data_IF_543415906478
#
_entry.id   IF_543415906478
#
_cell.length_a   1.000
_cell.length_b   1.000
_cell.length_c   1.000
_cell.angle_alpha   90.00
_cell.angle_beta   90.00
_cell.angle_gamma   90.00
#
_symmetry.space_group_name_H-M   'P 1'
#
loop_
_entity.id
_entity.type
_entity.pdbx_description
1 polymer ?
#
# COMPACT_ATOMS: atom_id res chain seq x y z
N UNK A 1 23.42 2.72 -14.45
CA UNK A 1 24.01 3.87 -13.51
C UNK A 1 22.17 4.01 -13.51
N UNK A 2 21.31 4.50 -14.47
CA UNK A 2 19.96 5.15 -14.72
C UNK A 2 19.02 3.71 -13.91
N UNK A 3 19.28 2.39 -14.75
CA UNK A 3 18.14 1.60 -13.63
C UNK A 3 18.22 1.50 -12.40
N UNK A 4 19.66 1.48 -11.93
CA UNK A 4 19.94 1.53 -10.41
C UNK A 4 19.09 2.75 -9.49
N UNK A 5 19.37 3.89 -9.82
CA UNK A 5 18.82 5.08 -9.43
C UNK A 5 17.13 4.78 -9.89
N UNK A 6 16.65 4.41 -10.82
CA UNK A 6 14.68 4.12 -11.06
C UNK A 6 14.78 3.45 -9.53
N UNK A 7 15.42 1.67 -9.67
CA UNK A 7 15.15 1.39 -8.54
C UNK A 7 14.99 1.72 -7.24
N UNK A 8 16.04 2.46 -6.71
CA UNK A 8 16.39 3.15 -5.88
C UNK A 8 14.89 4.00 -5.41
N UNK A 9 14.62 5.04 -5.94
CA UNK A 9 13.46 5.83 -6.12
C UNK A 9 12.29 4.69 -6.13
N UNK A 10 12.54 3.95 -6.47
CA UNK A 10 11.01 3.13 -6.48
C UNK A 10 10.52 2.23 -5.19
N UNK A 11 11.99 1.75 -4.83
CA UNK A 11 12.10 0.78 -3.28
C UNK A 11 11.84 1.95 -2.07
N UNK A 12 12.58 3.39 -2.32
CA UNK A 12 12.16 4.65 -1.39
C UNK A 12 10.91 4.55 -1.19
N UNK A 13 9.93 5.25 -2.67
CA UNK A 13 8.62 5.31 -2.68
C UNK A 13 7.87 4.22 -1.80
N UNK A 14 7.91 3.37 -2.37
CA UNK A 14 7.53 1.48 -1.78
C UNK A 14 7.59 1.95 -0.05
N UNK A 15 8.62 2.43 0.00
CA UNK A 15 8.46 2.10 1.76
C UNK A 15 7.98 3.45 2.21
N UNK A 16 7.67 4.48 1.99
CA UNK A 16 7.54 5.69 2.32
C UNK A 16 5.84 5.64 1.91
N UNK A 17 5.01 5.19 1.21
CA UNK A 17 3.81 4.64 0.89
C UNK A 17 3.56 3.68 2.25
N UNK A 18 4.06 2.71 2.30
CA UNK A 18 4.31 1.44 3.15
C UNK A 18 3.59 2.35 4.38
N UNK A 19 4.32 3.06 5.12
CA UNK A 19 4.66 3.39 6.39
C UNK A 19 3.65 4.44 6.73
N UNK A 20 2.93 5.09 5.90
CA UNK A 20 1.59 5.78 5.55
C UNK A 20 0.62 5.19 5.78
N UNK A 21 0.22 4.32 4.87
CA UNK A 21 -0.59 3.35 4.37
C UNK A 21 -1.26 2.49 5.61
N UNK A 22 0.07 1.84 6.25
CA UNK A 22 0.42 1.10 7.49
C UNK A 22 -0.93 1.30 8.35
N UNK A 23 -0.73 2.29 9.27
CA UNK A 23 -1.76 2.70 10.01
C UNK A 23 -2.81 3.04 9.33
N UNK A 24 -3.81 3.40 8.45
CA UNK A 24 -4.47 3.59 8.18
C UNK A 24 -5.45 2.22 8.11
N UNK A 25 -4.50 1.16 6.90
CA UNK A 25 -5.14 0.09 7.29
C UNK A 25 -4.98 -0.72 8.90
N UNK A 26 -4.37 -0.52 9.60
CA UNK A 26 -4.49 -0.74 11.23
C UNK A 26 -5.73 0.21 12.08
N UNK A 27 -6.14 1.28 11.31
CA UNK A 27 -7.63 2.03 12.31
C UNK A 27 -8.43 1.43 11.22
N UNK A 28 -8.51 1.15 10.33
CA UNK A 28 -9.31 0.57 9.27
C UNK A 28 -9.92 -1.05 10.33
N UNK A 29 -8.84 -1.93 10.37
CA UNK A 29 -8.94 -3.46 10.71
C UNK A 29 -9.58 -2.81 12.19
N UNK A 30 -8.70 -1.99 12.79
CA UNK A 30 -9.39 -1.90 14.98
C UNK A 30 -10.61 -0.90 14.60
N UNK A 31 -11.06 -0.41 13.79
CA UNK A 31 -12.69 0.02 13.83
C UNK A 31 -13.62 -1.03 13.51
N UNK A 32 -13.64 -1.49 12.24
CA UNK A 32 -13.72 -2.90 11.13
C UNK A 32 -14.03 -4.38 12.04
N UNK A 33 -12.98 -4.45 13.13
CA UNK A 33 -12.82 -5.88 14.09
C UNK A 33 -14.29 -5.97 14.60
N UNK A 34 -15.12 -5.53 14.90
CA UNK A 34 -16.11 -5.96 15.48
C UNK A 34 -17.44 -5.94 14.67
N UNK A 35 -17.45 -5.41 13.38
CA UNK A 35 -18.29 -5.64 12.58
C UNK A 35 -17.96 -6.29 11.11
N UNK A 36 -16.91 -6.24 10.80
CA UNK A 36 -16.41 -7.18 9.30
C UNK A 36 -15.55 -8.12 9.64
N UNK A 37 -16.35 -8.98 9.83
CA UNK A 37 -16.09 -10.39 10.13
C UNK A 37 -15.07 -10.89 9.07
N UNK A 38 -15.18 -10.31 7.57
CA UNK A 38 -14.23 -11.36 6.91
C UNK A 38 -13.37 -9.90 6.35
N UNK A 39 -13.45 -9.18 6.80
CA UNK A 39 -12.14 -7.87 6.65
C UNK A 39 -12.44 -7.53 4.81
N UNK A 40 -14.10 -7.43 4.59
CA UNK A 40 -13.91 -7.08 3.30
C UNK A 40 -13.10 -5.25 3.07
N UNK A 41 -13.85 -4.63 3.46
CA UNK A 41 -13.21 -3.02 3.69
C UNK A 41 -11.82 -3.00 3.55
N UNK A 42 -11.19 -4.11 5.30
CA UNK A 42 -9.77 -3.69 4.75
C UNK A 42 -9.57 -4.54 3.68
N UNK A 43 -9.25 -5.51 2.43
CA UNK A 43 -9.00 -6.16 1.46
C UNK A 43 -9.42 -5.13 0.42
N UNK A 44 -10.21 -4.32 0.15
CA UNK A 44 -10.44 -2.96 -0.81
C UNK A 44 -9.84 -2.35 -0.46
N UNK A 45 -9.69 -1.51 0.88
CA UNK A 45 -8.22 -0.91 0.64
C UNK A 45 -6.87 -1.62 0.43
N UNK A 46 -6.39 -2.71 0.67
CA UNK A 46 -5.11 -3.20 0.20
C UNK A 46 -5.24 -3.15 -1.22
N UNK A 47 -6.41 -3.81 -1.30
CA UNK A 47 -5.83 -3.14 -3.40
C UNK A 47 -5.80 -2.66 -3.70
N UNK A 48 -6.65 -1.49 -3.50
CA UNK A 48 -6.38 0.07 -3.62
C UNK A 48 -4.83 0.63 -3.35
N UNK A 49 -4.50 0.43 -2.40
CA UNK A 49 -2.74 0.50 -1.53
C UNK A 49 -1.81 -0.77 -2.75
N UNK A 50 -1.94 -1.82 -3.13
CA UNK A 50 -1.61 -2.36 -4.84
C UNK A 50 -1.36 -1.61 -5.75
N UNK A 51 -2.90 -1.31 -6.39
CA UNK A 51 -3.15 -0.26 -7.26
C UNK A 51 -2.14 1.00 -7.40
N UNK A 52 -2.03 1.64 -6.28
CA UNK A 52 -1.03 2.94 -6.21
C UNK A 52 0.14 2.14 -6.86
N UNK A 53 0.99 1.43 -5.91
CA UNK A 53 2.18 0.84 -6.24
C UNK A 53 2.35 0.15 -7.26
N UNK A 54 1.38 -0.49 -8.05
CA UNK A 54 1.47 -0.70 -9.30
C UNK A 54 1.51 0.27 -10.82
N UNK A 55 0.81 1.37 -10.16
CA UNK A 55 0.38 2.66 -11.31
C UNK A 55 1.96 3.82 -11.14
N UNK A 56 2.20 3.82 -10.09
CA UNK A 56 4.02 4.02 -9.82
C UNK A 56 5.30 3.94 -10.48
N UNK A 57 4.65 2.55 -10.84
CA UNK A 57 6.06 1.85 -11.83
C UNK A 57 5.68 1.47 -12.87
N UNK A 58 5.68 2.94 -14.07
CA UNK A 58 5.67 2.59 -15.56
C UNK A 58 6.71 1.61 -16.40
N UNK A 59 7.33 1.68 -15.47
CA UNK A 59 8.26 0.45 -16.19
C UNK A 59 8.09 -1.02 -16.14
N UNK A 60 6.51 -1.52 -15.42
CA UNK A 60 6.68 -3.15 -15.45
C UNK A 60 7.29 -4.09 -16.72
#
# INVERSE_FOLDING_TARGET
MLATAWSTVFWFLYGVISILLFPIAFLIWLITYPFDRRRVLLHKFTCFWAGILTWLNPCW
#
